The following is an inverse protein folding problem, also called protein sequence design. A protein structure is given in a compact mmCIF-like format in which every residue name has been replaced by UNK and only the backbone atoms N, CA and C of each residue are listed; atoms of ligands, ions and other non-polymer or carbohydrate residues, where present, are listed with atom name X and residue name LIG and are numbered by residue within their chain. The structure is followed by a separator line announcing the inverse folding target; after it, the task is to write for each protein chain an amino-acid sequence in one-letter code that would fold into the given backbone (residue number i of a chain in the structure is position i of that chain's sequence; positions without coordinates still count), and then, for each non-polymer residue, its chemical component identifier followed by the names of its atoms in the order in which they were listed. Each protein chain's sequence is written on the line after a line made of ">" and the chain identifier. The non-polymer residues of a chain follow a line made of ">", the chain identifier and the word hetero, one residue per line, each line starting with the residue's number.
data_IF_322247469897
#
_entry.id   IF_322247469897
#
_cell.length_a   1.000
_cell.length_b   1.000
_cell.length_c   1.000
_cell.angle_alpha   90.00
_cell.angle_beta   90.00
_cell.angle_gamma   90.00
#
_symmetry.space_group_name_H-M   'P 1'
#
loop_
_entity.id
_entity.type
_entity.pdbx_description
1 polymer ?
#
# COMPACT_ATOMS: atom_id res chain seq x y z
N UNK A 1 5.98 10.94 18.40
CA UNK A 1 6.09 9.43 17.40
C UNK A 1 6.08 9.83 16.29
N UNK A 2 6.93 10.04 15.05
CA UNK A 2 6.95 9.99 13.83
C UNK A 2 6.23 8.72 12.86
N UNK A 3 4.94 8.88 12.33
CA UNK A 3 4.50 8.15 11.19
C UNK A 3 4.86 8.80 9.77
N UNK A 4 5.20 7.89 8.96
CA UNK A 4 5.82 7.48 7.97
C UNK A 4 4.73 6.77 7.13
N UNK A 5 4.34 7.37 5.91
CA UNK A 5 3.16 6.58 5.36
C UNK A 5 3.81 7.09 3.85
N UNK A 6 3.54 5.69 2.50
CA UNK A 6 3.98 5.88 1.30
C UNK A 6 2.60 6.21 0.72
N UNK A 7 2.72 7.22 -0.47
CA UNK A 7 1.16 7.66 -0.49
C UNK A 7 1.44 7.51 -2.58
N UNK A 8 0.88 6.64 -3.25
CA UNK A 8 0.77 6.10 -4.88
C UNK A 8 -0.23 7.08 -5.17
N UNK A 9 -0.31 7.70 -6.65
CA UNK A 9 -1.33 8.19 -7.24
C UNK A 9 -1.37 7.72 -8.08
N UNK A 10 -2.75 7.17 -8.90
CA UNK A 10 -2.62 6.42 -10.17
C UNK A 10 -4.02 7.78 -10.97
N UNK A 11 -4.36 7.18 -12.31
CA UNK A 11 -5.28 8.10 -13.22
C UNK A 11 -5.15 6.73 -14.28
N UNK A 12 -6.14 5.87 -13.99
CA UNK A 12 -6.51 4.30 -14.27
C UNK A 12 -7.64 3.93 -14.64
N UNK A 13 -8.17 3.56 -15.38
CA UNK A 13 -9.91 3.10 -15.34
C UNK A 13 -10.34 2.42 -14.40
N UNK A 14 -9.48 1.60 -14.52
CA UNK A 14 -9.55 0.49 -13.12
C UNK A 14 -8.18 -0.20 -12.61
N UNK A 15 -8.02 -0.10 -10.52
CA UNK A 15 -7.40 -0.52 -10.06
C UNK A 15 -7.47 -2.03 -10.12
N UNK A 16 -5.77 -2.53 -10.29
CA UNK A 16 -5.69 -3.86 -10.80
C UNK A 16 -4.88 -4.38 -8.91
N UNK A 17 -5.15 -5.65 -9.25
CA UNK A 17 -4.79 -6.74 -8.18
C UNK A 17 -2.87 -6.07 -8.00
N UNK A 18 -2.56 -5.56 -9.12
CA UNK A 18 -0.50 -5.85 -9.04
C UNK A 18 -0.56 -4.49 -8.72
N UNK A 19 -1.44 -3.10 -8.75
CA UNK A 19 -1.18 -2.19 -8.08
C UNK A 19 -1.44 -2.09 -6.20
N UNK A 20 -2.23 -3.05 -5.90
CA UNK A 20 -2.30 -3.02 -4.36
C UNK A 20 -0.92 -3.75 -4.29
N UNK A 21 -0.56 -5.15 -4.51
CA UNK A 21 0.66 -5.99 -4.55
C UNK A 21 2.21 -4.97 -4.36
N UNK A 22 2.10 -4.06 -5.46
CA UNK A 22 3.17 -2.98 -6.25
C UNK A 22 3.56 -1.79 -4.57
N UNK A 23 1.91 -1.30 -4.08
CA UNK A 23 2.31 -0.92 -2.29
C UNK A 23 2.39 -1.59 -1.29
N UNK A 24 2.04 -3.00 -1.39
CA UNK A 24 2.54 -4.06 -0.13
C UNK A 24 3.87 -4.31 -0.45
N UNK A 25 4.42 -4.28 -1.60
CA UNK A 25 6.12 -4.56 -1.16
C UNK A 25 6.86 -3.19 -0.87
N UNK A 26 6.75 -1.90 -1.19
CA UNK A 26 6.81 -0.79 -0.72
C UNK A 26 7.04 -0.45 0.68
N UNK A 27 5.77 -1.18 1.28
CA UNK A 27 5.57 -1.12 2.93
C UNK A 27 6.65 -2.15 3.54
N UNK A 28 6.74 -3.19 2.96
CA UNK A 28 7.60 -4.46 3.37
C UNK A 28 9.08 -4.17 2.89
N UNK A 29 9.14 -3.15 2.38
CA UNK A 29 10.90 -3.14 1.92
C UNK A 29 11.38 -1.68 2.77
N UNK A 30 10.46 -0.95 2.82
CA UNK A 30 10.81 0.23 3.20
C UNK A 30 10.15 -0.02 4.79
N UNK A 31 10.06 -0.88 5.31
CA UNK A 31 9.54 -0.67 6.57
C UNK A 31 8.50 0.07 7.17
N UNK A 32 8.07 0.50 6.11
CA UNK A 32 6.56 1.59 6.63
C UNK A 32 5.32 0.98 6.75
N UNK A 33 4.67 1.92 7.89
CA UNK A 33 3.74 0.55 8.11
C UNK A 33 2.71 0.75 7.39
N UNK A 34 2.08 2.00 6.68
CA UNK A 34 0.56 2.74 6.05
C UNK A 34 0.88 3.12 4.87
N UNK A 35 0.44 2.36 3.93
CA UNK A 35 0.31 3.18 2.36
C UNK A 35 -0.88 3.28 1.63
N UNK A 36 -1.03 4.62 1.19
CA UNK A 36 -2.39 4.63 0.44
C UNK A 36 -2.05 4.91 -1.16
N UNK A 37 -3.55 4.34 -1.70
CA UNK A 37 -3.56 3.87 -3.24
C UNK A 37 -4.30 4.58 -3.63
N UNK A 38 -4.22 5.98 -4.00
CA UNK A 38 -5.70 6.70 -4.57
C UNK A 38 -5.72 7.04 -5.94
N UNK A 39 -6.57 6.96 -6.88
CA UNK A 39 -6.86 6.01 -8.20
C UNK A 39 -7.70 7.39 -8.42
N UNK A 40 -7.15 8.51 -9.67
CA UNK A 40 -8.25 9.54 -9.61
C UNK A 40 -8.60 9.58 -11.07
N UNK A 41 -8.47 8.09 -12.33
CA UNK A 41 -9.05 8.20 -13.22
C UNK A 41 -10.14 7.20 -14.01
N UNK A 42 -11.06 6.89 -12.65
CA UNK A 42 -12.02 6.21 -12.62
C UNK A 42 -13.34 6.83 -12.20
N UNK A 43 -14.49 6.91 -12.68
CA UNK A 43 -15.54 7.79 -12.93
C UNK A 43 -15.94 8.31 -11.49
N UNK A 44 -14.99 7.73 -10.17
CA UNK A 44 -14.63 8.50 -9.21
C UNK A 44 -13.59 8.33 -8.58
N UNK A 45 -13.29 8.63 -7.56
CA UNK A 45 -12.18 8.46 -6.95
C UNK A 45 -12.03 7.76 -5.96
N UNK A 46 -10.68 6.77 -6.09
CA UNK A 46 -10.91 5.25 -5.34
C UNK A 46 -9.92 5.86 -4.42
N UNK A 47 -9.80 4.91 -3.63
CA UNK A 47 -8.74 5.45 -2.29
C UNK A 47 -8.96 3.87 -1.04
N UNK A 48 -7.42 2.77 -1.55
CA UNK A 48 -7.32 2.07 -1.06
C UNK A 48 -6.17 1.97 0.22
N UNK A 49 -6.18 1.66 1.43
CA UNK A 49 -5.47 1.29 2.52
C UNK A 49 -4.97 0.07 2.66
N UNK A 50 -3.36 0.36 2.85
CA UNK A 50 -2.83 -0.52 2.97
C UNK A 50 -2.17 -1.07 4.88
N UNK A 51 -2.38 -1.90 5.09
CA UNK A 51 -1.40 -1.72 6.36
C UNK A 51 -0.10 -3.18 6.40
N UNK A 52 0.92 -2.73 6.81
CA UNK A 52 1.61 -3.84 7.48
C UNK A 52 1.20 -4.46 8.64
N UNK A 53 0.87 -5.77 8.60
CA UNK A 53 0.81 -6.62 10.30
C UNK A 53 1.96 -6.74 10.25
N UNK A 54 2.82 -6.77 11.75
CA UNK A 54 3.76 -7.33 12.56
C UNK A 54 3.76 -8.83 12.75
N UNK A 55 3.23 -9.75 12.13
CA UNK A 55 3.53 -11.31 12.50
C UNK A 55 4.86 -11.23 12.30
N UNK A 56 5.90 -11.27 13.59
CA UNK A 56 6.98 -11.29 13.24
C UNK A 56 6.93 -12.67 12.66
N UNK A 57 8.02 -12.82 11.47
CA UNK A 57 8.34 -14.28 11.02
C UNK A 57 8.66 -15.07 12.68
N UNK A 58 8.02 -16.23 12.73
CA UNK A 58 8.79 -17.43 13.71
C UNK A 58 10.17 -17.23 13.15
N UNK A 59 11.00 -17.45 14.41
CA UNK A 59 11.88 -17.53 14.10
C UNK A 59 11.92 -19.60 14.41
N UNK A 60 11.40 -20.05 13.54
CA UNK A 60 12.32 -21.20 12.99
C UNK A 60 13.49 -21.39 13.23
N UNK A 61 13.44 -22.04 14.72
CA UNK A 61 14.65 -22.62 14.83
C UNK A 61 14.79 -24.08 14.53
#
# INVERSE_FOLDING_TARGET
>A
MKVLSIIEVKAVQTLSKAHEAQLVNYLTTTGFEVGLLINFGSASVQVKRKHRDFTKPEQKS
#
